data_IF_760254938744
#
_entry.id   IF_760254938744
#
_cell.length_a   1.000
_cell.length_b   1.000
_cell.length_c   1.000
_cell.angle_alpha   90.00
_cell.angle_beta   90.00
_cell.angle_gamma   90.00
#
_symmetry.space_group_name_H-M   'P 1'
#
loop_
_entity.id
_entity.type
_entity.pdbx_description
1 polymer ?
#
# COMPACT_ATOMS: atom_id res chain seq x y z
N UNK A 1 -21.28 36.28 38.28
CA UNK A 1 -20.53 34.93 38.28
C UNK A 1 -21.26 35.01 36.63
N UNK A 2 -19.92 34.46 36.28
CA UNK A 2 -19.26 34.31 34.55
C UNK A 2 -18.96 32.89 34.75
N UNK A 3 -19.79 31.72 34.28
CA UNK A 3 -19.18 30.29 33.84
C UNK A 3 -18.51 30.28 32.96
N UNK A 4 -17.32 30.33 32.65
CA UNK A 4 -16.56 29.48 31.65
C UNK A 4 -16.81 28.28 31.61
N UNK A 5 -17.54 28.21 30.19
CA UNK A 5 -17.82 26.52 29.91
C UNK A 5 -16.18 26.43 29.06
N UNK A 6 -15.55 25.41 29.74
CA UNK A 6 -14.75 24.64 29.18
C UNK A 6 -14.78 23.86 27.70
N UNK A 7 -14.72 24.21 26.61
CA UNK A 7 -14.19 23.90 25.46
C UNK A 7 -14.00 23.09 25.31
N UNK A 8 -13.92 21.34 25.98
CA UNK A 8 -13.32 20.11 25.55
C UNK A 8 -12.92 20.04 24.27
N UNK A 9 -11.55 19.86 24.08
CA UNK A 9 -11.04 19.73 22.59
C UNK A 9 -11.35 18.33 21.67
N UNK A 10 -12.32 18.42 21.00
CA UNK A 10 -12.67 17.09 20.23
C UNK A 10 -12.13 17.02 19.59
N UNK A 11 -10.21 17.52 19.52
CA UNK A 11 -9.38 17.17 18.52
C UNK A 11 -8.74 15.56 19.56
N UNK A 12 -8.93 15.16 20.43
CA UNK A 12 -8.29 14.20 21.99
C UNK A 12 -8.64 13.15 21.79
N UNK A 13 -9.49 12.61 20.86
CA UNK A 13 -9.66 10.85 20.49
C UNK A 13 -8.93 10.61 19.73
N UNK A 14 -7.91 9.28 21.00
CA UNK A 14 -6.90 8.45 20.31
C UNK A 14 -7.47 7.68 19.32
N UNK A 15 -6.42 7.87 18.35
CA UNK A 15 -6.91 7.13 17.24
C UNK A 15 -6.77 5.91 16.99
N UNK A 16 -7.44 4.94 16.90
CA UNK A 16 -7.56 3.66 17.24
C UNK A 16 -6.40 2.69 16.48
N UNK A 17 -5.88 3.57 15.56
CA UNK A 17 -4.54 3.25 15.26
C UNK A 17 -3.64 2.41 16.67
N UNK A 18 -3.58 3.56 17.66
CA UNK A 18 -2.70 3.53 19.05
C UNK A 18 -3.24 1.95 19.87
N UNK A 19 -4.57 1.62 19.84
CA UNK A 19 -5.04 0.71 20.63
C UNK A 19 -4.51 -1.09 20.04
N UNK A 20 -4.15 -1.02 18.92
CA UNK A 20 -3.07 -1.99 18.54
C UNK A 20 -1.90 -2.51 18.98
N UNK A 21 -1.35 -1.65 20.10
CA UNK A 21 -0.01 -2.23 20.66
C UNK A 21 -0.06 -3.39 21.40
N UNK A 22 -0.53 -4.58 20.80
CA UNK A 22 -0.23 -5.80 21.30
C UNK A 22 0.39 -7.01 20.43
N UNK A 23 0.46 -6.48 18.95
CA UNK A 23 1.39 -7.03 18.41
C UNK A 23 2.37 -6.98 17.61
N UNK A 24 3.00 -5.71 17.03
CA UNK A 24 4.07 -5.42 16.54
C UNK A 24 4.29 -4.16 16.78
N UNK A 25 5.45 -3.54 17.04
CA UNK A 25 5.90 -2.11 17.41
C UNK A 25 5.96 -1.58 15.97
N UNK A 26 6.52 -0.30 15.52
CA UNK A 26 6.68 0.82 14.88
C UNK A 26 8.10 0.10 14.44
N UNK A 27 8.88 -0.06 15.37
CA UNK A 27 10.32 -0.54 15.12
C UNK A 27 10.22 -1.67 14.17
N UNK A 28 9.17 -2.67 14.89
CA UNK A 28 9.61 -3.70 14.21
C UNK A 28 8.47 -4.35 13.30
N UNK A 29 7.70 -3.02 12.51
CA UNK A 29 7.13 -3.28 11.09
C UNK A 29 8.57 -2.65 10.32
N UNK A 30 9.17 -1.39 11.01
CA UNK A 30 10.17 -1.41 9.90
C UNK A 30 11.48 -2.13 9.52
N UNK A 31 11.92 -2.68 10.73
CA UNK A 31 12.38 -4.28 10.75
C UNK A 31 12.03 -5.58 9.71
N UNK A 32 10.85 -5.34 9.90
CA UNK A 32 10.08 -6.67 9.32
C UNK A 32 10.21 -6.15 7.73
N UNK A 33 10.16 -4.92 7.73
CA UNK A 33 9.97 -4.17 6.22
C UNK A 33 10.92 -4.00 5.62
N UNK A 34 12.43 -3.90 6.18
CA UNK A 34 13.76 -3.97 5.49
C UNK A 34 14.02 -5.41 4.97
N UNK A 35 13.94 -6.97 5.66
CA UNK A 35 14.17 -7.38 5.25
C UNK A 35 12.96 -8.48 4.24
N UNK A 36 11.54 -7.81 4.31
CA UNK A 36 10.72 -7.67 3.16
C UNK A 36 11.37 -7.65 1.87
N UNK A 37 11.92 -6.07 1.51
CA UNK A 37 12.07 -5.43 0.85
C UNK A 37 13.72 -6.02 0.51
N UNK A 38 14.39 -6.55 1.31
CA UNK A 38 15.65 -6.98 0.54
C UNK A 38 15.36 -8.45 -0.14
N UNK A 39 14.46 -9.41 0.18
CA UNK A 39 13.61 -10.26 -0.46
C UNK A 39 12.80 -10.33 -2.00
N UNK A 40 11.97 -9.35 -1.89
CA UNK A 40 11.29 -9.11 -2.63
C UNK A 40 11.84 -8.71 -3.88
N UNK A 41 13.47 -7.49 -4.07
CA UNK A 41 14.31 -7.00 -4.61
C UNK A 41 14.91 -8.15 -5.11
N UNK A 42 14.97 -9.22 -4.82
CA UNK A 42 15.45 -10.43 -4.92
C UNK A 42 15.20 -10.93 -6.00
N UNK A 43 13.78 -10.80 -6.17
CA UNK A 43 12.91 -11.51 -7.28
C UNK A 43 12.27 -10.51 -8.13
N UNK A 44 11.96 -9.46 -7.81
CA UNK A 44 11.12 -8.42 -8.16
C UNK A 44 11.97 -7.54 -9.73
N UNK A 45 11.30 -7.56 -10.82
CA UNK A 45 11.81 -6.79 -11.83
C UNK A 45 11.83 -5.15 -11.62
N UNK A 46 12.70 -4.54 -10.62
CA UNK A 46 12.01 -3.15 -11.03
C UNK A 46 12.35 -2.11 -12.14
N UNK A 47 11.74 -1.37 -12.40
CA UNK A 47 11.79 -0.15 -12.80
C UNK A 47 12.92 0.70 -12.70
N UNK A 48 14.12 0.89 -12.97
CA UNK A 48 15.82 1.71 -12.15
C UNK A 48 15.71 2.50 -13.47
N UNK A 49 14.82 3.72 -13.32
CA UNK A 49 14.53 5.10 -14.00
C UNK A 49 14.34 6.35 -12.82
N UNK A 50 16.39 6.73 -12.41
CA UNK A 50 16.21 7.99 -11.09
C UNK A 50 15.01 8.80 -11.35
N UNK A 51 14.51 9.58 -12.52
CA UNK A 51 13.54 10.59 -12.29
C UNK A 51 12.78 10.07 -12.46
N UNK A 52 11.88 8.79 -12.28
CA UNK A 52 10.91 8.29 -11.81
C UNK A 52 10.37 7.80 -10.31
N UNK A 53 11.76 7.71 -10.02
CA UNK A 53 11.93 7.80 -8.34
C UNK A 53 11.79 8.79 -7.64
N UNK A 54 12.45 9.90 -8.28
CA UNK A 54 12.49 11.11 -7.87
C UNK A 54 11.07 11.65 -7.45
N UNK A 55 10.47 11.94 -8.62
CA UNK A 55 9.50 12.00 -8.68
C UNK A 55 8.46 11.37 -7.54
N UNK A 56 8.27 10.36 -7.82
CA UNK A 56 7.55 9.50 -6.55
C UNK A 56 8.20 9.72 -4.68
N UNK A 57 9.05 9.53 -4.91
CA UNK A 57 9.49 9.84 -3.43
C UNK A 57 9.13 11.42 -3.54
N UNK A 58 9.71 12.33 -4.11
CA UNK A 58 8.70 13.79 -4.08
C UNK A 58 6.79 14.08 -3.47
N UNK A 59 6.41 13.09 -4.62
CA UNK A 59 5.20 12.92 -4.26
C UNK A 59 4.57 12.53 -3.45
N UNK A 60 5.18 11.28 -2.64
CA UNK A 60 4.65 10.70 -1.79
C UNK A 60 5.00 11.57 -0.35
N UNK A 61 6.07 12.35 -0.47
CA UNK A 61 6.40 13.22 0.86
C UNK A 61 5.34 14.16 1.01
N UNK A 62 5.23 15.00 -0.28
CA UNK A 62 4.07 15.45 -0.61
C UNK A 62 2.39 15.61 0.25
N UNK A 63 2.10 14.43 -0.64
CA UNK A 63 0.88 14.12 0.30
C UNK A 63 0.53 13.62 1.25
N UNK A 64 1.88 13.05 1.84
CA UNK A 64 2.41 12.50 3.06
C UNK A 64 2.15 13.54 4.72
N UNK A 65 2.30 14.50 3.62
CA UNK A 65 2.39 15.92 5.18
C UNK A 65 0.80 16.09 5.36
N UNK A 66 -0.41 15.65 5.00
CA UNK A 66 -1.52 16.03 4.96
C UNK A 66 -1.98 15.09 5.71
N UNK A 67 -1.37 13.45 5.31
CA UNK A 67 -1.92 12.10 5.47
C UNK A 67 -1.77 12.46 7.56
N UNK A 68 -2.23 11.10 7.91
CA UNK A 68 -2.08 10.23 8.85
C UNK A 68 -0.84 9.61 9.67
N UNK A 69 0.12 9.36 8.75
CA UNK A 69 1.39 8.40 8.34
C UNK A 69 2.48 8.99 9.84
N UNK A 70 2.91 8.54 10.77
CA UNK A 70 3.46 8.70 11.76
C UNK A 70 5.14 8.36 11.17
N UNK A 71 4.76 7.26 10.88
CA UNK A 71 6.52 6.97 10.47
C UNK A 71 7.06 6.97 8.85
N UNK A 72 7.85 7.84 8.65
CA UNK A 72 7.68 8.82 7.55
C UNK A 72 9.24 8.14 6.37
N UNK A 73 9.22 7.30 7.20
CA UNK A 73 11.02 6.36 6.75
C UNK A 73 10.33 5.62 5.64
N UNK A 74 9.93 6.48 4.42
CA UNK A 74 9.82 5.31 3.04
C UNK A 74 10.64 5.09 2.10
N UNK A 75 10.70 3.94 1.86
CA UNK A 75 11.26 2.97 1.00
C UNK A 75 10.00 2.77 -0.83
N UNK A 76 10.81 3.51 -1.95
CA UNK A 76 10.28 3.02 -3.37
C UNK A 76 10.23 2.02 -3.91
N UNK A 77 9.66 1.23 -4.69
CA UNK A 77 9.85 0.31 -5.59
C UNK A 77 9.08 0.74 -6.67
N UNK A 78 9.71 1.03 -7.89
CA UNK A 78 8.55 0.93 -9.27
C UNK A 78 9.00 -0.40 -9.93
N UNK A 79 7.59 -1.13 -10.26
CA UNK A 79 8.17 -2.37 -10.96
C UNK A 79 7.56 -2.62 -12.34
N UNK A 80 8.89 -2.72 -13.06
CA UNK A 80 8.24 -3.02 -14.56
C UNK A 80 7.26 -4.02 -15.13
N UNK A 81 6.35 -3.25 -14.40
CA UNK A 81 4.59 -3.75 -14.82
C UNK A 81 3.69 -3.13 -15.34
N UNK A 82 3.39 -3.56 -16.55
CA UNK A 82 2.04 -2.27 -17.15
C UNK A 82 0.53 -2.81 -16.60
N UNK A 83 0.33 -3.44 -15.38
CA UNK A 83 -0.34 -3.06 -14.69
C UNK A 83 -1.10 -2.36 -14.00
N UNK A 84 -2.25 -1.76 -13.83
CA UNK A 84 -2.26 -0.76 -13.01
C UNK A 84 -2.40 -1.56 -11.43
N UNK A 85 -1.36 -1.19 -10.82
CA UNK A 85 -1.32 -1.97 -9.74
C UNK A 85 -0.17 -0.62 -8.30
N UNK A 86 -0.49 -0.48 -7.03
CA UNK A 86 0.31 -0.16 -6.23
C UNK A 86 -0.33 -1.05 -4.93
N UNK A 87 0.97 -0.66 -3.96
CA UNK A 87 0.39 -1.28 -2.66
C UNK A 87 1.65 -0.76 -1.65
N UNK A 88 1.27 -0.68 -0.26
CA UNK A 88 1.99 -0.56 0.85
C UNK A 88 2.18 -1.53 1.37
N UNK A 89 3.35 -1.88 2.05
CA UNK A 89 3.99 -3.05 2.55
C UNK A 89 4.79 -2.16 3.77
N UNK A 90 4.92 -3.23 5.44
CA UNK A 90 5.21 -2.64 6.42
C UNK A 90 6.52 -1.84 6.39
N UNK A 91 6.46 -1.14 7.53
CA UNK A 91 7.44 -0.34 7.60
C UNK A 91 7.95 0.76 6.37
N UNK A 92 6.47 1.38 5.98
CA UNK A 92 7.10 2.38 4.96
C UNK A 92 7.34 2.37 3.65
N UNK A 93 7.34 0.48 3.62
CA UNK A 93 7.49 0.28 1.77
C UNK A 93 6.38 1.09 0.63
N UNK A 94 6.62 1.21 -0.11
CA UNK A 94 5.48 1.65 -1.58
C UNK A 94 5.88 0.84 -2.49
N UNK A 95 5.13 0.13 -3.16
CA UNK A 95 5.50 -0.53 -4.47
C UNK A 95 4.50 0.26 -5.37
N UNK A 96 4.81 0.62 -6.68
CA UNK A 96 4.40 1.30 -7.94
C UNK A 96 4.87 0.33 -9.36
N UNK A 97 3.78 0.09 -9.91
CA UNK A 97 3.98 -0.62 -11.36
C UNK A 97 3.37 0.54 -12.53
N UNK A 98 4.87 0.22 -13.33
CA UNK A 98 4.85 1.01 -14.27
C UNK A 98 3.55 1.56 -15.09
N UNK A 99 2.37 0.26 -14.90
CA UNK A 99 1.24 0.91 -14.98
C UNK A 99 0.37 2.15 -14.57
N UNK A 100 1.30 2.55 -13.71
CA UNK A 100 0.26 3.61 -12.92
C UNK A 100 0.44 4.55 -13.68
N UNK A 101 1.83 4.84 -13.81
CA UNK A 101 2.27 6.07 -14.91
C UNK A 101 1.39 6.16 -16.54
N UNK A 102 1.55 5.14 -16.94
CA UNK A 102 0.92 5.34 -18.24
C UNK A 102 -0.34 5.13 -18.54
N UNK A 103 -1.58 4.45 -17.25
CA UNK A 103 -3.01 4.46 -17.38
C UNK A 103 -3.66 5.86 -16.67
N UNK A 104 -2.53 6.64 -15.57
CA UNK A 104 -3.73 7.58 -15.00
C UNK A 104 -3.20 8.96 -15.79
N UNK A 105 -4.34 9.73 -15.93
CA UNK A 105 -4.55 10.95 -16.89
C UNK A 105 -4.50 11.76 -16.52
N UNK A 106 -4.29 11.81 -15.11
CA UNK A 106 -4.10 12.94 -14.32
C UNK A 106 -3.24 12.66 -12.79
N UNK A 107 -2.78 13.62 -12.29
CA UNK A 107 -1.88 13.54 -11.13
C UNK A 107 -2.91 13.65 -10.04
N UNK A 108 -4.15 13.91 -9.87
CA UNK A 108 -5.36 13.63 -8.96
C UNK A 108 -5.50 12.02 -8.90
N UNK A 109 -5.92 11.36 -10.17
CA UNK A 109 -6.05 9.98 -10.47
C UNK A 109 -4.74 9.26 -9.61
N UNK A 110 -3.68 9.29 -9.76
CA UNK A 110 -2.28 8.81 -9.15
C UNK A 110 -2.18 9.22 -7.61
N UNK A 111 -2.47 10.37 -7.28
CA UNK A 111 -2.97 10.80 -6.03
C UNK A 111 -3.46 10.06 -5.19
N UNK A 112 -5.14 9.91 -5.39
CA UNK A 112 -5.93 9.00 -5.11
C UNK A 112 -5.48 7.59 -4.89
N UNK A 113 -4.89 6.79 -5.70
CA UNK A 113 -4.70 5.09 -5.17
C UNK A 113 -3.06 5.53 -4.45
N UNK A 114 -2.48 6.45 -3.86
CA UNK A 114 -1.08 6.69 -3.26
C UNK A 114 -2.12 7.55 -1.84
N UNK A 115 -2.93 8.22 -2.06
CA UNK A 115 -3.31 8.39 -0.47
C UNK A 115 -4.13 6.73 -0.05
N UNK A 116 -4.75 6.23 -0.92
CA UNK A 116 -5.18 4.88 0.06
C UNK A 116 -3.60 4.11 0.33
N UNK A 117 -2.90 3.83 -0.41
CA UNK A 117 -1.78 3.39 0.37
C UNK A 117 -1.09 3.64 1.70
N UNK A 118 -0.90 4.90 1.93
CA UNK A 118 -0.88 5.86 3.05
C UNK A 118 -1.65 5.41 3.87
N UNK A 119 -2.85 5.34 3.52
CA UNK A 119 -4.10 4.92 4.46
C UNK A 119 -4.10 3.56 5.42
N UNK A 120 -3.64 2.67 4.45
CA UNK A 120 -3.39 1.50 4.99
C UNK A 120 -1.67 1.62 5.90
N UNK A 121 -0.94 2.21 5.30
CA UNK A 121 0.26 2.43 6.10
C UNK A 121 0.04 3.23 7.56
N UNK A 122 -0.86 4.55 8.06
CA UNK A 122 -1.26 5.39 8.44
C UNK A 122 -1.98 4.71 9.92
N UNK A 123 -2.75 3.87 9.24
CA UNK A 123 -4.01 3.11 10.20
C UNK A 123 -3.17 1.71 10.35
N UNK A 124 -2.31 1.37 10.03
CA UNK A 124 -1.50 0.18 10.43
C UNK A 124 -2.41 -1.51 9.85
N UNK A 125 -2.66 -1.43 8.65
CA UNK A 125 -3.41 -2.16 8.60
C UNK A 125 -2.73 -3.76 8.82
N UNK A 126 -1.73 -3.32 8.13
CA UNK A 126 -0.62 -5.06 8.29
C UNK A 126 -0.93 -5.45 9.82
N UNK A 127 -0.16 -4.78 10.49
CA UNK A 127 0.20 -4.91 12.37
C UNK A 127 -1.49 -5.55 12.85
N UNK A 128 -2.44 -4.70 12.30
CA UNK A 128 -4.03 -4.91 13.06
C UNK A 128 -4.52 -6.22 12.65
N UNK A 129 -3.62 -6.71 10.94
CA UNK A 129 -4.35 -7.97 10.42
C UNK A 129 -3.96 -8.94 11.20
N UNK A 130 -2.49 -8.79 12.49
CA UNK A 130 -1.46 -10.04 12.33
C UNK A 130 -2.34 -10.07 13.97
N UNK A 131 -3.14 -9.47 14.36
CA UNK A 131 -3.73 -9.67 15.87
C UNK A 131 -3.92 -10.67 15.97
N UNK A 132 -4.51 -11.69 15.60
CA UNK A 132 -5.58 -12.82 15.19
C UNK A 132 -4.83 -14.11 15.03
N UNK A 133 -3.24 -13.94 14.69
CA UNK A 133 -2.84 -14.80 13.89
C UNK A 133 -1.11 -14.91 14.80
N UNK A 134 -0.38 -15.73 15.17
CA UNK A 134 0.74 -15.72 15.30
C UNK A 134 2.03 -15.09 14.62
N UNK A 135 2.52 -13.59 15.42
CA UNK A 135 2.95 -12.97 14.54
C UNK A 135 4.45 -13.44 13.80
N UNK A 136 4.95 -14.58 14.82
CA UNK A 136 6.09 -15.30 14.57
C UNK A 136 6.21 -16.51 13.28
N UNK A 137 4.96 -16.85 13.71
CA UNK A 137 4.82 -17.91 12.37
C UNK A 137 4.30 -17.30 11.12
N UNK A 138 3.51 -15.91 11.22
CA UNK A 138 3.47 -15.31 10.13
C UNK A 138 4.40 -14.77 9.66
N UNK A 139 5.58 -14.22 10.33
CA UNK A 139 6.86 -13.98 9.94
C UNK A 139 7.39 -14.71 9.25
N UNK A 140 7.36 -16.03 10.05
CA UNK A 140 7.87 -17.12 9.54
C UNK A 140 7.20 -18.06 8.36
N UNK A 141 6.42 -17.51 8.24
CA UNK A 141 5.86 -18.33 6.84
C UNK A 141 6.39 -17.10 5.59
N UNK A 142 6.06 -15.63 5.83
CA UNK A 142 6.60 -15.05 4.69
C UNK A 142 8.02 -14.98 4.45
N UNK A 143 9.13 -15.52 5.36
CA UNK A 143 10.54 -15.66 5.37
C UNK A 143 11.05 -17.17 5.14
N UNK A 144 9.96 -17.94 5.31
CA UNK A 144 9.69 -19.28 5.29
C UNK A 144 9.77 -19.77 3.26
N UNK A 145 8.88 -19.36 3.18
CA UNK A 145 8.40 -19.32 1.22
C UNK A 145 9.51 -19.05 0.74
N UNK A 146 9.91 -17.85 1.56
CA UNK A 146 11.32 -17.08 0.43
C UNK A 146 12.52 -17.70 0.69
N UNK A 147 13.02 -18.03 2.36
CA UNK A 147 14.09 -19.00 2.54
C UNK A 147 14.36 -20.03 1.47
N UNK A 148 13.17 -21.15 1.34
CA UNK A 148 13.31 -21.82 0.53
C UNK A 148 13.66 -22.11 -0.73
N UNK A 149 12.84 -20.52 -1.64
CA UNK A 149 13.15 -20.54 -3.05
C UNK A 149 14.76 -20.08 -3.46
N UNK A 150 15.08 -19.39 -2.09
CA UNK A 150 16.44 -19.14 -2.67
C UNK A 150 17.61 -19.92 -2.14
N UNK A 151 17.53 -20.34 -1.37
CA UNK A 151 18.35 -21.76 -1.08
C UNK A 151 18.05 -22.63 -2.11
N UNK A 152 16.79 -23.13 -2.74
CA UNK A 152 16.79 -24.47 -3.94
C UNK A 152 17.23 -23.87 -5.47
N UNK A 153 17.57 -22.51 -5.38
CA UNK A 153 18.08 -22.23 -6.75
C UNK A 153 17.09 -22.30 -7.78
N UNK A 154 16.05 -22.62 -7.45
CA UNK A 154 14.50 -23.04 -8.42
C UNK A 154 14.11 -21.73 -9.18
N UNK A 155 14.17 -22.11 -10.19
CA UNK A 155 13.66 -21.35 -11.43
C UNK A 155 12.21 -20.56 -11.11
N UNK A 156 11.30 -21.07 -10.06
CA UNK A 156 10.09 -21.00 -9.70
C UNK A 156 10.69 -19.65 -8.69
N UNK A 157 11.56 -19.21 -8.13
CA UNK A 157 11.91 -17.98 -7.30
C UNK A 157 11.98 -16.87 -8.49
N UNK A 158 10.96 -16.81 -9.04
CA UNK A 158 10.15 -15.57 -9.98
C UNK A 158 8.94 -15.27 -9.81
N UNK A 159 8.08 -15.61 -8.91
CA UNK A 159 6.99 -16.00 -8.63
C UNK A 159 7.13 -15.88 -7.23
N UNK A 160 8.21 -15.31 -6.40
CA UNK A 160 8.31 -14.91 -4.96
C UNK A 160 7.73 -13.40 -4.77
N UNK A 161 7.64 -12.59 -5.54
CA UNK A 161 7.50 -10.82 -5.51
C UNK A 161 6.28 -10.98 -5.71
N UNK A 162 5.33 -11.42 -6.86
CA UNK A 162 3.65 -11.77 -7.10
C UNK A 162 3.24 -12.34 -5.82
N UNK A 163 4.03 -13.42 -5.43
CA UNK A 163 3.12 -14.39 -4.03
C UNK A 163 3.15 -13.06 -2.98
N UNK A 164 4.63 -12.59 -2.45
CA UNK A 164 4.14 -11.57 -1.33
C UNK A 164 3.19 -10.24 -1.76
N UNK A 165 3.07 -9.88 -3.05
CA UNK A 165 2.24 -8.61 -3.06
C UNK A 165 0.39 -9.26 -2.98
N UNK A 166 0.50 -10.32 -3.53
CA UNK A 166 -1.05 -11.47 -3.10
C UNK A 166 -1.52 -11.62 -1.63
N UNK A 167 -0.33 -12.37 -0.76
CA UNK A 167 -0.34 -12.12 0.54
C UNK A 167 -0.52 -10.92 1.10
N UNK A 168 -0.21 -9.69 0.80
CA UNK A 168 -0.53 -7.90 1.46
C UNK A 168 -1.85 -8.39 0.97
N UNK A 169 -2.76 -7.65 -0.05
CA UNK A 169 -3.65 -7.92 -0.75
C UNK A 169 -4.20 -9.08 0.51
N UNK A 170 -4.05 -10.18 0.24
CA UNK A 170 -5.10 -10.95 0.91
C UNK A 170 -5.41 -10.84 2.05
N UNK A 171 -4.27 -10.30 3.21
CA UNK A 171 -4.50 -9.65 4.61
C UNK A 171 -5.49 -8.53 5.17
N UNK A 172 -5.83 -8.29 3.87
CA UNK A 172 -6.54 -7.03 4.84
C UNK A 172 -8.21 -7.33 4.29
N UNK A 173 -8.88 -6.93 5.23
CA UNK A 173 -10.33 -7.01 5.50
C UNK A 173 -11.47 -6.00 4.37
N UNK A 174 -12.20 -6.44 3.99
CA UNK A 174 -13.28 -5.31 3.81
C UNK A 174 -13.20 -4.26 4.60
N UNK A 175 -13.26 -4.01 5.63
CA UNK A 175 -13.75 -3.26 6.69
C UNK A 175 -12.13 -2.43 6.83
N UNK A 176 -10.93 -2.96 6.45
CA UNK A 176 -9.82 -2.67 6.18
C UNK A 176 -9.85 -1.25 4.97
N UNK A 177 -10.19 -1.97 3.97
CA UNK A 177 -10.47 -1.40 2.63
C UNK A 177 -11.46 0.09 2.74
N UNK A 178 -12.32 -0.17 3.20
CA UNK A 178 -13.28 0.70 3.12
C UNK A 178 -12.69 1.98 4.07
N UNK A 179 -12.25 2.11 5.24
CA UNK A 179 -10.93 2.55 5.88
C UNK A 179 -10.07 3.44 5.28
N UNK A 180 -9.37 2.29 4.23
CA UNK A 180 -8.41 2.86 3.90
C UNK A 180 -9.09 4.28 2.39
N UNK A 181 -9.97 3.60 2.06
CA UNK A 181 -10.87 4.39 0.93
C UNK A 181 -11.19 5.58 1.81
N UNK A 182 -11.87 5.88 2.87
CA UNK A 182 -12.39 7.01 3.33
C UNK A 182 -11.46 8.00 3.89
N UNK A 183 -10.30 7.33 4.35
CA UNK A 183 -9.38 8.00 4.60
C UNK A 183 -8.06 8.46 3.78
N UNK A 184 -8.24 7.58 2.86
CA UNK A 184 -7.20 7.94 1.51
C UNK A 184 -8.09 9.02 0.96
N UNK A 185 -8.90 8.59 1.14
CA UNK A 185 -10.20 10.28 0.53
C UNK A 185 -9.62 11.39 1.05
N UNK A 186 -10.08 11.25 2.45
CA UNK A 186 -9.97 12.54 3.19
C UNK A 186 -8.25 12.99 2.69
N UNK A 187 -7.37 12.44 2.97
CA UNK A 187 -5.92 12.80 2.51
C UNK A 187 -5.96 13.26 1.17
N UNK A 188 -6.21 12.97 -0.05
CA UNK A 188 -6.40 13.26 -1.19
C UNK A 188 -6.68 14.48 -0.80
N UNK A 189 -8.05 15.15 -0.69
CA UNK A 189 -8.92 16.00 -0.57
C UNK A 189 -8.03 17.13 0.32
N UNK A 190 -7.51 17.11 1.17
CA UNK A 190 -6.56 17.60 2.06
C UNK A 190 -4.97 18.27 1.39
N UNK A 191 -5.05 16.93 0.83
CA UNK A 191 -3.61 17.12 -0.43
C UNK A 191 -3.55 18.35 -1.45
N UNK A 192 -5.07 19.03 -1.21
CA UNK A 192 -5.97 19.88 -2.74
C UNK A 192 -5.92 18.94 -3.68
N UNK A 193 -6.01 18.04 -4.10
CA UNK A 193 -6.50 17.16 -5.13
C UNK A 193 -8.12 17.03 -5.38
N UNK A 194 -8.74 17.21 -6.34
CA UNK A 194 -9.71 17.03 -7.01
C UNK A 194 -10.47 15.80 -6.70
N UNK A 195 -11.74 16.21 -5.56
CA UNK A 195 -12.49 14.83 -4.81
C UNK A 195 -12.80 14.07 -6.04
N UNK A 196 -12.82 14.41 -7.16
CA UNK A 196 -13.40 12.97 -8.18
C UNK A 196 -12.43 12.96 -8.93
N UNK A 197 -11.24 12.83 -8.54
CA UNK A 197 -10.40 12.07 -9.11
C UNK A 197 -10.34 10.73 -8.57
N UNK A 198 -11.04 10.51 -7.26
CA UNK A 198 -11.11 8.93 -6.68
C UNK A 198 -11.98 8.12 -7.66
N UNK A 199 -13.22 8.95 -8.02
CA UNK A 199 -14.31 8.13 -8.88
C UNK A 199 -13.78 7.96 -10.00
N UNK A 200 -13.00 8.55 -10.61
CA UNK A 200 -12.14 8.33 -12.55
C UNK A 200 -11.43 7.30 -11.75
N UNK A 201 -10.46 7.07 -11.32
CA UNK A 201 -9.34 6.30 -11.17
C UNK A 201 -10.17 4.80 -10.74
N UNK A 202 -11.20 5.36 -9.96
CA UNK A 202 -12.36 3.57 -10.05
C UNK A 202 -12.58 3.20 -11.19
N UNK A 203 -13.22 4.30 -12.44
CA UNK A 203 -13.64 3.53 -13.33
C UNK A 203 -12.01 3.18 -14.67
N UNK A 204 -11.34 3.92 -14.23
CA UNK A 204 -10.12 3.45 -15.38
C UNK A 204 -10.02 1.87 -14.42
N UNK A 205 -9.99 1.80 -13.63
CA UNK A 205 -9.12 0.17 -12.97
C UNK A 205 -10.63 -0.62 -13.12
N UNK A 206 -11.94 -0.10 -13.47
CA UNK A 206 -13.42 -1.20 -13.69
C UNK A 206 -12.20 -1.41 -15.08
N UNK A 207 -12.56 -0.37 -15.73
CA UNK A 207 -12.13 -0.76 -17.31
C UNK A 207 -11.01 -1.68 -17.23
N UNK A 208 -10.12 -1.52 -17.09
CA UNK A 208 -8.98 -2.40 -17.02
C UNK A 208 -9.10 -3.54 -16.75
N UNK A 209 -10.12 -4.06 -15.79
CA UNK A 209 -10.43 -5.27 -15.16
C UNK A 209 -11.01 -5.92 -16.52
N UNK A 210 -12.23 -5.60 -16.96
CA UNK A 210 -13.28 -5.90 -17.79
C UNK A 210 -12.86 -5.98 -19.21
N UNK A 211 -11.50 -5.42 -20.05
CA UNK A 211 -10.80 -5.70 -21.15
C UNK A 211 -9.94 -6.94 -21.05
N UNK A 212 -9.54 -6.90 -19.57
CA UNK A 212 -8.87 -8.77 -19.65
C UNK A 212 -10.42 -9.95 -19.57
N UNK A 213 -11.22 -9.60 -19.51
CA UNK A 213 -12.79 -10.30 -19.16
C UNK A 213 -12.50 -9.96 -20.91
N UNK A 214 -12.65 -9.66 -21.72
CA UNK A 214 -13.19 -9.94 -22.54
C UNK A 214 -12.13 -10.30 -23.66
N UNK A 215 -10.97 -10.05 -23.53
CA UNK A 215 -9.56 -10.89 -24.04
C UNK A 215 -9.25 -12.42 -23.93
N UNK A 216 -10.15 -12.68 -23.11
CA UNK A 216 -10.30 -14.04 -22.36
C UNK A 216 -11.51 -14.51 -23.24
N UNK A 217 -12.54 -13.99 -23.39
CA UNK A 217 -13.98 -14.51 -23.55
C UNK A 217 -14.13 -15.01 -25.17
N UNK A 218 -13.04 -13.95 -25.75
CA UNK A 218 -12.69 -14.24 -27.46
C UNK A 218 -11.97 -15.69 -27.94
N UNK A 219 -11.17 -16.14 -26.95
CA UNK A 219 -10.52 -17.63 -26.64
C UNK A 219 -11.38 -18.63 -25.91
N UNK A 220 -12.27 -18.57 -25.32
CA UNK A 220 -13.21 -19.36 -24.96
C UNK A 220 -14.84 -19.42 -26.24
N UNK A 221 -14.22 -18.92 -26.75
CA UNK A 221 -15.57 -18.76 -27.48
C UNK A 221 -15.16 -19.28 -29.60
N UNK A 222 -14.00 -20.07 -29.66
CA UNK A 222 -13.31 -20.90 -30.64
C UNK A 222 -13.52 -22.24 -29.59
#
# INVERSE_FOLDING_TARGET
FGVLANSQNIDSLPSLGDASSGSISLAGEYDLGRLWLSLFRSSAKEYDDPISKSYVKDFIYRISETSEVRDRRYEFIILDDPSINAFAAPGGIIGINTGMFIKTETEGQFASVMCHELAHLSQRHYARSQQNSNPLTNALILLGSVATAVVTANPQAILIAPALIQQLATNYTRENEREADRIGFRNLVNAGFDPRSQSQMFQILQKSQSGINEEYSYLLSL
#
